data_IF_660474150650
#
_entry.id   IF_660474150650
#
_cell.length_a   1.000
_cell.length_b   1.000
_cell.length_c   1.000
_cell.angle_alpha   90.00
_cell.angle_beta   90.00
_cell.angle_gamma   90.00
#
_symmetry.space_group_name_H-M   'P 1'
#
loop_
_entity.id
_entity.type
_entity.pdbx_description
1 polymer ?
#
# COMPACT_ATOMS: atom_id res chain seq x y z
N UNK A 1 15.26 -6.06 12.89
CA UNK A 1 14.21 -5.95 12.66
C UNK A 1 14.10 -6.43 11.21
N UNK A 2 12.46 -7.24 10.89
CA UNK A 2 12.44 -8.01 9.66
C UNK A 2 11.86 -6.79 8.41
N UNK A 3 12.48 -6.96 7.39
CA UNK A 3 12.02 -5.92 6.28
C UNK A 3 10.72 -6.85 5.88
N UNK A 4 10.11 -5.46 5.31
CA UNK A 4 8.67 -6.18 5.03
C UNK A 4 8.53 -5.83 3.48
N UNK A 5 8.96 -4.75 3.00
CA UNK A 5 8.79 -4.33 1.39
C UNK A 5 10.38 -4.95 0.70
N UNK A 6 9.41 -5.55 -0.73
CA UNK A 6 10.15 -6.02 -1.64
C UNK A 6 11.77 -5.08 -2.04
N UNK A 7 12.84 -5.61 -2.32
CA UNK A 7 14.10 -5.20 -1.99
C UNK A 7 15.15 -5.95 -2.44
N UNK A 8 16.75 -5.22 -2.87
CA UNK A 8 18.09 -6.17 -3.53
C UNK A 8 17.85 -7.30 -2.13
N UNK A 9 17.78 -6.42 -0.64
CA UNK A 9 18.28 -7.57 0.40
C UNK A 9 16.97 -7.99 1.19
N UNK A 10 15.97 -7.99 0.65
CA UNK A 10 14.46 -8.58 0.75
C UNK A 10 13.67 -8.94 -0.78
N UNK A 11 14.00 -10.11 -1.64
CA UNK A 11 13.74 -10.01 -2.53
C UNK A 11 12.13 -10.51 -2.59
N UNK A 12 11.95 -11.10 -1.46
CA UNK A 12 10.68 -11.90 -1.35
C UNK A 12 10.03 -11.26 -0.38
N UNK A 13 10.05 -9.81 -0.29
CA UNK A 13 9.25 -8.52 -0.02
C UNK A 13 8.14 -8.31 -0.16
N UNK A 14 6.79 -7.77 0.21
CA UNK A 14 6.16 -7.51 -0.58
C UNK A 14 6.17 -6.49 -1.45
N UNK A 15 5.28 -6.15 -2.59
CA UNK A 15 5.29 -4.87 -3.69
C UNK A 15 4.43 -4.30 -2.85
N UNK A 16 5.09 -3.02 -2.73
CA UNK A 16 4.23 -1.98 -1.99
C UNK A 16 2.67 -1.68 -2.76
N UNK A 17 2.41 -1.56 -3.63
CA UNK A 17 1.20 -2.01 -3.84
C UNK A 17 -0.31 -2.69 -4.21
N UNK A 18 0.84 -3.84 -3.76
CA UNK A 18 0.09 -5.10 -3.29
C UNK A 18 -0.27 -5.11 -1.84
N UNK A 19 0.54 -4.27 -0.70
CA UNK A 19 0.68 -4.44 0.31
C UNK A 19 -0.49 -3.52 0.68
N UNK A 20 -0.72 -2.19 0.32
CA UNK A 20 -1.72 -1.55 0.70
C UNK A 20 -2.66 -1.66 0.08
N UNK A 21 -3.08 -2.27 -1.22
CA UNK A 21 -4.82 -2.52 -1.47
C UNK A 21 -4.88 -4.00 -0.13
N UNK A 22 -3.82 -4.52 0.08
CA UNK A 22 -4.26 -5.69 1.05
C UNK A 22 -4.92 -4.62 2.31
N UNK A 23 -4.04 -4.03 2.63
CA UNK A 23 -4.18 -3.05 3.97
C UNK A 23 -6.08 -2.16 3.90
N UNK A 24 -6.01 -2.06 2.75
CA UNK A 24 -7.13 -0.88 2.40
C UNK A 24 -8.41 -2.01 2.81
N UNK A 25 -8.21 -3.42 1.99
CA UNK A 25 -9.41 -4.43 2.57
C UNK A 25 -9.64 -4.92 3.32
N UNK A 26 -8.54 -4.89 4.86
CA UNK A 26 -8.19 -5.21 6.08
C UNK A 26 -9.10 -4.29 6.87
N UNK A 27 -8.95 -2.63 6.81
CA UNK A 27 -9.49 -1.64 7.19
C UNK A 27 -10.81 -1.45 7.14
N UNK A 28 -11.25 -2.13 5.92
CA UNK A 28 -12.63 -2.08 5.50
C UNK A 28 -13.55 -3.27 6.12
N UNK A 29 -12.78 -3.99 5.98
CA UNK A 29 -13.58 -5.04 7.10
C UNK A 29 -13.67 -4.53 8.58
N UNK A 30 -12.58 -3.68 9.14
CA UNK A 30 -13.00 -3.51 10.53
C UNK A 30 -13.75 -2.26 10.70
N UNK A 31 -14.06 -1.62 9.97
CA UNK A 31 -14.75 -0.52 9.59
C UNK A 31 -16.37 -1.07 9.65
N UNK A 32 -16.57 -2.28 8.87
CA UNK A 32 -17.70 -3.35 8.52
C UNK A 32 -18.28 -3.37 10.12
N UNK A 33 -17.30 -3.86 10.48
CA UNK A 33 -17.60 -4.44 12.40
C UNK A 33 -18.77 -3.39 13.33
N UNK A 34 -17.83 -2.44 12.97
CA UNK A 34 -19.20 -1.16 13.67
C UNK A 34 -19.48 -0.42 13.02
N UNK A 35 -20.32 -0.58 11.78
CA UNK A 35 -20.84 -0.09 11.00
C UNK A 35 -22.53 0.37 11.58
N UNK A 36 -23.20 -0.87 12.43
CA UNK A 36 -24.39 -0.48 12.91
C UNK A 36 -24.08 0.21 14.09
N UNK A 37 -22.97 0.73 14.98
CA UNK A 37 -22.91 1.67 16.17
C UNK A 37 -22.90 2.98 16.00
N UNK A 38 -24.34 3.43 16.68
CA UNK A 38 -24.24 4.79 16.43
C UNK A 38 -23.79 5.74 17.10
N UNK A 39 -22.96 5.38 18.33
CA UNK A 39 -22.02 5.65 19.78
C UNK A 39 -21.16 6.94 18.59
N UNK A 40 -20.79 8.06 19.32
CA UNK A 40 -20.15 8.93 18.83
C UNK A 40 -18.69 8.66 18.66
N UNK A 41 -18.01 7.46 19.80
CA UNK A 41 -16.78 6.35 19.65
C UNK A 41 -16.76 6.05 18.16
N UNK A 42 -17.98 5.32 17.84
CA UNK A 42 -17.95 4.58 16.15
C UNK A 42 -18.02 5.13 15.62
N UNK A 43 -18.70 6.21 15.21
CA UNK A 43 -18.91 7.73 14.43
C UNK A 43 -17.19 8.31 13.82
N UNK A 44 -16.75 8.06 15.06
CA UNK A 44 -15.34 8.79 15.34
C UNK A 44 -13.99 7.45 14.48
N UNK A 45 -14.48 6.52 15.01
CA UNK A 45 -13.15 5.02 14.67
C UNK A 45 -13.72 4.65 12.90
N UNK A 46 -15.12 5.09 12.92
CA UNK A 46 -15.51 4.79 11.49
C UNK A 46 -14.99 5.61 10.32
N UNK A 47 -14.72 7.26 11.06
CA UNK A 47 -14.69 8.81 9.97
C UNK A 47 -13.15 8.47 9.86
N UNK A 48 -12.08 7.90 11.21
CA UNK A 48 -10.36 7.57 11.16
C UNK A 48 -10.43 6.56 9.64
N UNK A 49 -11.02 5.66 9.83
CA UNK A 49 -10.58 4.27 9.21
C UNK A 49 -11.05 5.14 7.58
N UNK A 50 -12.14 5.39 7.44
CA UNK A 50 -12.29 5.78 5.75
C UNK A 50 -10.99 6.66 5.56
N UNK A 51 -10.54 7.92 6.43
CA UNK A 51 -9.00 8.34 5.67
C UNK A 51 -8.19 7.36 5.93
N UNK A 52 -7.80 6.27 6.85
CA UNK A 52 -6.70 5.70 6.34
C UNK A 52 -6.99 4.85 5.18
N UNK A 53 -7.91 4.71 4.66
CA UNK A 53 -8.06 3.31 3.16
C UNK A 53 -8.06 4.75 2.06
N UNK A 54 -8.62 6.14 2.26
CA UNK A 54 -8.11 7.38 1.45
C UNK A 54 -6.95 7.23 1.59
N UNK A 55 -6.00 7.64 2.15
CA UNK A 55 -4.88 7.81 2.59
C UNK A 55 -3.63 6.33 1.73
N UNK A 56 -3.83 5.59 1.82
CA UNK A 56 -3.65 4.11 1.43
C UNK A 56 -3.65 4.32 -0.24
N UNK A 57 -4.88 4.59 -0.32
CA UNK A 57 -5.30 4.77 -1.74
C UNK A 57 -4.21 5.52 -2.75
N UNK A 58 -4.62 6.76 -1.88
CA UNK A 58 -3.48 7.66 -2.93
C UNK A 58 -2.42 7.01 -2.67
N UNK A 59 -1.24 6.62 -1.55
CA UNK A 59 0.18 5.66 -1.77
C UNK A 59 -0.24 5.10 -3.16
N UNK A 60 -0.93 4.06 -2.91
CA UNK A 60 -0.93 2.76 -3.92
C UNK A 60 -0.63 3.64 -5.16
N UNK A 61 -1.91 4.50 -5.26
CA UNK A 61 -1.35 5.27 -7.13
C UNK A 61 -0.37 6.02 -7.25
N UNK A 62 0.12 6.74 -5.98
CA UNK A 62 1.96 7.51 -6.42
C UNK A 62 2.52 6.02 -6.49
N UNK A 63 2.65 4.50 -6.33
CA UNK A 63 3.35 3.75 -6.83
C UNK A 63 3.20 3.06 -7.94
N UNK A 64 1.67 2.83 -8.62
CA UNK A 64 1.47 2.56 -9.38
C UNK A 64 1.94 3.42 -10.32
N UNK A 65 2.07 4.87 -10.71
CA UNK A 65 2.47 5.81 -11.52
C UNK A 65 3.88 5.84 -11.51
N UNK A 66 4.71 5.24 -10.24
CA UNK A 66 6.01 5.25 -10.07
C UNK A 66 6.71 4.27 -11.06
N UNK A 67 5.85 3.21 -11.39
CA UNK A 67 6.16 1.84 -12.01
C UNK A 67 5.82 2.14 -13.37
N UNK A 68 4.92 3.09 -13.92
CA UNK A 68 4.87 3.44 -15.19
C UNK A 68 5.73 4.28 -15.84
N UNK A 69 6.25 5.19 -14.94
CA UNK A 69 7.24 6.36 -14.94
C UNK A 69 8.79 5.44 -15.51
N UNK A 70 9.05 4.06 -14.60
CA UNK A 70 10.18 3.67 -14.39
C UNK A 70 9.88 2.47 -15.72
N UNK A 71 8.54 2.41 -15.70
CA UNK A 71 8.86 0.97 -16.80
C UNK A 71 8.87 1.99 -18.49
N UNK A 72 8.53 3.12 -18.89
CA UNK A 72 8.94 3.78 -19.58
C UNK A 72 10.65 4.00 -19.78
N UNK A 73 11.20 3.70 -18.82
CA UNK A 73 12.50 4.02 -19.12
C UNK A 73 14.12 2.53 -19.15
N UNK A 74 13.12 1.68 -18.72
CA UNK A 74 13.50 0.31 -19.45
C UNK A 74 12.60 -0.72 -18.56
N UNK A 75 12.52 -2.14 -18.73
CA UNK A 75 11.88 -3.22 -18.14
C UNK A 75 12.33 -3.25 -17.15
N UNK A 76 11.50 -4.07 -16.51
CA UNK A 76 11.51 -4.82 -15.01
C UNK A 76 12.03 -6.07 -14.76
N UNK A 77 13.23 -5.83 -14.61
CA UNK A 77 14.80 -6.81 -13.92
C UNK A 77 14.28 -7.31 -12.86
N UNK A 78 13.68 -7.62 -12.05
CA UNK A 78 13.02 -7.66 -10.25
C UNK A 78 13.72 -6.88 -9.27
N UNK A 79 13.76 -6.96 -8.36
CA UNK A 79 14.89 -6.98 -7.07
C UNK A 79 16.20 -7.62 -6.99
N UNK A 80 16.71 -8.35 -7.99
CA UNK A 80 17.71 -8.48 -7.78
C UNK A 80 18.72 -8.08 -9.36
N UNK A 81 17.83 -7.18 -10.38
CA UNK A 81 18.20 -7.07 -11.62
C UNK A 81 19.30 -5.84 -11.22
N UNK A 82 19.47 -4.71 -12.45
CA UNK A 82 19.97 -3.91 -12.29
C UNK A 82 19.07 -2.41 -11.97
N UNK A 83 19.45 -1.66 -11.03
CA UNK A 83 18.56 -0.52 -10.81
C UNK A 83 18.36 0.57 -12.18
N UNK A 84 17.10 0.76 -12.41
CA UNK A 84 16.66 1.81 -13.63
C UNK A 84 17.44 3.06 -13.43
N UNK A 85 17.16 3.90 -11.69
CA UNK A 85 17.75 4.80 -11.66
C UNK A 85 17.97 4.71 -10.06
N UNK A 86 19.53 5.80 -10.07
CA UNK A 86 20.05 5.45 -8.94
C UNK A 86 21.88 4.73 -9.86
N UNK A 87 22.78 5.37 -8.87
CA UNK A 87 24.12 4.21 -9.30
C UNK A 87 24.10 3.53 -7.71
#
# INVERSE_FOLDING_TARGET
>A
MNKILMSVTNPNGFKLELLLKQLQEEVAEKTARVAHDKSELAEKVKSNNLQIIKLLSEAEALQVESFKLMAAKAPDTGPLGYPRIGK
#
